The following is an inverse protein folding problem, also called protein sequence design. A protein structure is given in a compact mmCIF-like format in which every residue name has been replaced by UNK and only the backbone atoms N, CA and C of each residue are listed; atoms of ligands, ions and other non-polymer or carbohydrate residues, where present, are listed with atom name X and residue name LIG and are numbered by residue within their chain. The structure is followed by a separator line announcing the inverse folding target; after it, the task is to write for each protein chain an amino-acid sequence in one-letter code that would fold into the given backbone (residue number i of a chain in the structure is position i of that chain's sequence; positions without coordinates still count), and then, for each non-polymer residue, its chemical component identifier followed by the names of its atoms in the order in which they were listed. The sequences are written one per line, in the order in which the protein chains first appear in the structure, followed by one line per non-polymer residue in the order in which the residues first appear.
data_IF_448240471219
#
_entry.id   IF_448240471219
#
_cell.length_a   1.000
_cell.length_b   1.000
_cell.length_c   1.000
_cell.angle_alpha   90.00
_cell.angle_beta   90.00
_cell.angle_gamma   90.00
#
_symmetry.space_group_name_H-M   'P 1'
#
loop_
_entity.id
_entity.type
_entity.pdbx_description
1 polymer ?
#
# COMPACT_ATOMS: atom_id res chain seq x y z
N UNK A 1 -11.98 8.07 21.02
CA UNK A 1 -11.88 6.33 20.20
C UNK A 1 -10.65 6.30 20.56
N UNK A 2 -9.77 5.78 21.31
CA UNK A 2 -8.56 5.20 21.03
C UNK A 2 -8.20 4.31 20.04
N UNK A 3 -7.70 4.77 19.31
CA UNK A 3 -7.61 3.86 18.14
C UNK A 3 -6.43 2.63 19.19
N UNK A 4 -7.20 1.31 19.64
CA UNK A 4 -6.01 0.08 20.06
C UNK A 4 -4.59 0.22 19.58
N UNK A 5 -3.79 -0.06 20.56
CA UNK A 5 -2.62 -0.18 19.91
C UNK A 5 -2.27 -0.93 18.73
N UNK A 6 -2.69 -0.52 17.44
CA UNK A 6 -2.66 -1.97 16.32
C UNK A 6 -0.78 -1.62 15.78
N UNK A 7 -0.44 -2.58 16.24
CA UNK A 7 0.63 -2.37 15.41
C UNK A 7 1.15 -2.25 13.75
N UNK A 8 2.09 -1.49 13.35
CA UNK A 8 2.16 -1.54 12.15
C UNK A 8 3.74 -1.00 11.90
N UNK A 9 4.30 -1.84 10.51
CA UNK A 9 5.18 -1.62 10.16
C UNK A 9 5.42 -1.00 9.10
N UNK A 10 6.35 0.62 8.70
CA UNK A 10 6.67 1.19 8.36
C UNK A 10 7.45 1.23 7.61
N UNK A 11 7.98 1.59 6.08
CA UNK A 11 9.06 1.75 5.44
C UNK A 11 8.83 3.26 4.58
N UNK A 12 10.04 3.83 4.42
CA UNK A 12 10.04 5.18 3.91
C UNK A 12 10.95 4.63 2.24
N UNK A 13 10.42 5.26 1.02
CA UNK A 13 10.94 4.76 0.34
C UNK A 13 11.33 5.86 -0.70
N UNK A 14 12.18 6.53 -1.43
CA UNK A 14 12.82 7.55 -2.16
C UNK A 14 12.92 7.23 -3.98
N UNK A 15 12.79 8.01 -4.52
CA UNK A 15 12.51 7.50 -5.92
C UNK A 15 13.91 7.34 -6.84
N UNK A 16 14.12 6.19 -7.13
CA UNK A 16 15.48 6.00 -7.92
C UNK A 16 15.04 6.24 -9.51
N UNK A 17 14.23 5.46 -9.88
CA UNK A 17 13.84 6.15 -11.09
C UNK A 17 12.35 5.80 -11.83
N UNK A 18 12.00 6.68 -12.93
CA UNK A 18 11.39 6.50 -13.81
C UNK A 18 11.24 6.37 -15.26
N UNK A 19 10.00 5.67 -15.99
CA UNK A 19 10.24 5.49 -17.32
C UNK A 19 10.04 6.96 -17.98
N UNK A 20 9.98 7.37 -19.35
CA UNK A 20 9.77 8.30 -19.89
C UNK A 20 8.06 9.10 -19.45
N UNK A 21 7.28 8.56 -19.35
CA UNK A 21 6.39 9.01 -19.27
C UNK A 21 5.42 9.40 -17.96
N UNK A 22 6.83 8.66 -17.02
CA UNK A 22 6.61 9.10 -15.63
C UNK A 22 5.79 8.27 -15.07
N UNK A 23 4.74 7.07 -15.68
CA UNK A 23 3.54 6.09 -15.65
C UNK A 23 4.18 5.24 -14.64
N UNK A 24 5.51 4.75 -14.50
CA UNK A 24 6.15 3.92 -13.69
C UNK A 24 7.35 4.46 -12.88
N UNK A 25 7.54 4.30 -11.80
CA UNK A 25 8.50 4.59 -10.93
C UNK A 25 9.15 3.78 -10.27
N UNK A 26 10.19 3.65 -10.17
CA UNK A 26 10.69 2.50 -8.92
C UNK A 26 11.89 3.40 -7.95
N UNK A 27 11.61 3.37 -6.83
CA UNK A 27 11.82 3.12 -5.24
C UNK A 27 12.47 2.01 -4.68
N UNK A 28 13.37 3.01 -3.80
CA UNK A 28 14.48 2.05 -2.72
C UNK A 28 14.25 2.35 -1.19
N UNK A 29 14.12 1.18 -0.67
CA UNK A 29 13.96 1.91 0.62
C UNK A 29 14.98 2.32 1.52
N UNK A 30 14.82 3.49 2.28
CA UNK A 30 15.85 4.24 2.90
C UNK A 30 15.73 3.76 4.57
N UNK A 31 14.94 3.25 5.51
CA UNK A 31 14.60 2.89 6.39
C UNK A 31 15.48 1.53 6.51
N UNK A 32 15.89 1.36 7.92
CA UNK A 32 16.82 -0.11 8.18
C UNK A 32 15.84 -1.13 7.96
N UNK A 33 16.70 -2.74 7.39
CA UNK A 33 16.02 -3.88 7.51
C UNK A 33 16.04 -4.29 8.66
N UNK A 34 14.50 -4.51 9.27
CA UNK A 34 14.13 -5.51 10.14
C UNK A 34 14.20 -6.65 9.43
N UNK A 35 15.30 -7.25 9.92
CA UNK A 35 15.24 -8.85 9.16
C UNK A 35 13.76 -9.68 9.72
N UNK A 36 13.73 -9.99 8.75
CA UNK A 36 12.49 -11.02 7.69
C UNK A 36 11.03 -9.96 7.51
N UNK A 37 11.01 -9.30 7.27
CA UNK A 37 9.48 -8.36 6.80
C UNK A 37 9.39 -8.80 5.18
N UNK A 38 8.42 -10.07 5.25
CA UNK A 38 8.06 -10.58 4.10
C UNK A 38 7.12 -9.50 3.34
N UNK A 39 6.69 -8.36 4.07
CA UNK A 39 5.45 -7.14 3.64
C UNK A 39 6.21 -6.16 2.85
N UNK A 40 7.30 -5.66 3.45
CA UNK A 40 8.18 -4.86 2.76
C UNK A 40 9.67 -5.21 2.21
N UNK A 41 9.47 -4.83 0.89
CA UNK A 41 10.82 -5.18 0.13
C UNK A 41 11.67 -4.10 0.05
N UNK A 42 12.80 -4.25 -0.26
CA UNK A 42 14.37 -2.73 -0.52
C UNK A 42 13.64 -2.16 -2.04
N UNK A 43 12.84 -2.70 -2.46
CA UNK A 43 12.40 -2.38 -3.96
C UNK A 43 11.01 -2.17 -3.84
N UNK A 44 10.34 -0.89 -4.33
CA UNK A 44 8.95 -0.94 -4.55
C UNK A 44 8.69 -0.19 -6.17
N UNK A 45 7.53 -0.28 -6.58
CA UNK A 45 7.39 0.43 -7.88
C UNK A 45 5.62 1.24 -7.67
N UNK A 46 5.63 2.40 -7.96
CA UNK A 46 4.73 2.78 -8.38
C UNK A 46 4.40 2.65 -9.78
N UNK A 47 2.84 2.57 -10.53
CA UNK A 47 2.34 2.68 -11.52
C UNK A 47 0.60 3.61 -11.69
N UNK A 48 1.06 4.47 -12.60
CA UNK A 48 -0.55 4.37 -12.79
C UNK A 48 -1.41 3.65 -12.88
N UNK A 49 -3.14 3.80 -12.57
CA UNK A 49 -3.82 2.89 -12.94
C UNK A 49 -4.03 2.99 -14.76
N UNK A 50 -4.46 1.98 -15.00
CA UNK A 50 -4.86 1.97 -16.20
C UNK A 50 -6.00 1.48 -16.66
N UNK A 51 -7.23 1.47 -15.66
CA UNK A 51 -8.43 1.18 -15.84
C UNK A 51 -8.84 -0.06 -16.04
N UNK A 52 -7.85 -0.95 -16.51
CA UNK A 52 -8.30 -2.35 -16.79
C UNK A 52 -7.97 -2.89 -15.70
N UNK A 53 -9.14 -3.41 -14.89
CA UNK A 53 -9.40 -4.71 -13.61
C UNK A 53 -11.36 -4.27 -13.73
N UNK A 54 -11.24 -5.72 -13.35
CA UNK A 54 -12.86 -6.05 -13.10
C UNK A 54 -13.41 -5.29 -12.08
N UNK A 55 -12.43 -4.43 -10.92
CA UNK A 55 -12.62 -4.18 -9.49
C UNK A 55 -13.46 -3.01 -9.28
N UNK A 56 -14.47 -2.98 -8.93
CA UNK A 56 -15.58 -2.12 -8.41
C UNK A 56 -15.37 -0.49 -7.66
N UNK A 57 -13.65 -0.67 -7.86
CA UNK A 57 -12.87 0.64 -6.47
C UNK A 57 -12.00 1.22 -8.07
N UNK A 58 -12.04 2.56 -8.15
CA UNK A 58 -11.11 3.71 -8.82
C UNK A 58 -9.94 3.41 -8.10
N UNK A 59 -8.54 2.90 -8.50
CA UNK A 59 -7.30 3.36 -7.65
C UNK A 59 -6.77 4.83 -8.28
N UNK A 60 -5.83 4.97 -8.32
CA UNK A 60 -5.30 6.35 -8.72
C UNK A 60 -3.50 5.23 -9.00
N UNK A 61 -3.25 4.87 -8.62
CA UNK A 61 -1.79 3.84 -8.65
C UNK A 61 -1.81 2.44 -8.05
N UNK A 62 -0.84 1.76 -8.56
CA UNK A 62 -0.71 0.83 -7.99
C UNK A 62 0.70 0.52 -7.38
N UNK A 63 0.25 -0.18 -6.36
CA UNK A 63 2.13 -0.28 -5.53
C UNK A 63 2.69 -1.69 -5.76
N UNK A 64 3.70 -1.92 -6.46
CA UNK A 64 4.15 -3.42 -5.84
C UNK A 64 5.34 -2.99 -5.19
N UNK A 65 5.46 -4.09 -3.95
CA UNK A 65 6.64 -4.82 -3.33
C UNK A 65 7.24 -5.74 -4.15
N UNK A 66 8.76 -5.31 -4.57
CA UNK A 66 9.46 -6.41 -5.16
C UNK A 66 9.76 -7.41 -4.67
N UNK A 67 9.46 -8.57 -4.95
CA UNK A 67 9.86 -10.13 -4.97
C UNK A 67 11.16 -10.38 -5.81
N UNK A 68 11.33 -11.82 -6.49
CA UNK A 68 12.07 -12.06 -6.95
C UNK A 68 11.79 -11.59 -8.58
N UNK A 69 10.76 -11.47 -8.95
CA UNK A 69 10.25 -11.04 -10.33
C UNK A 69 9.29 -10.75 -9.92
N UNK A 70 8.80 -8.73 -10.76
CA UNK A 70 7.20 -8.44 -10.48
C UNK A 70 6.16 -8.99 -11.08
N UNK A 71 5.97 -9.70 -11.51
CA UNK A 71 4.50 -11.07 -11.79
C UNK A 71 4.75 -11.57 -10.26
N UNK A 72 5.39 -11.88 -9.92
CA UNK A 72 5.21 -12.78 -8.30
C UNK A 72 5.16 -11.32 -7.19
N UNK A 73 5.70 -10.04 -7.08
CA UNK A 73 5.65 -9.36 -6.31
C UNK A 73 4.33 -9.23 -5.78
N UNK A 74 3.93 -8.89 -4.22
CA UNK A 74 2.53 -8.73 -3.18
C UNK A 74 2.86 -6.97 -4.31
N UNK A 75 1.42 -6.85 -4.50
CA UNK A 75 0.64 -5.40 -5.31
C UNK A 75 -0.99 -5.31 -5.32
N UNK A 76 -0.87 -4.08 -4.90
CA UNK A 76 -2.19 -3.55 -4.59
C UNK A 76 -3.02 -2.07 -5.33
N UNK A 77 -3.84 -1.95 -5.46
CA UNK A 77 -4.47 -0.91 -5.76
C UNK A 77 -4.52 0.52 -4.66
N UNK A 78 -3.73 1.44 -4.92
CA UNK A 78 -4.22 2.26 -4.17
C UNK A 78 -5.34 3.49 -4.52
N UNK A 79 -6.27 3.51 -3.75
CA UNK A 79 -7.63 3.86 -3.52
C UNK A 79 -7.36 5.62 -2.75
N UNK A 80 -7.90 6.71 -3.56
CA UNK A 80 -7.84 7.59 -2.56
C UNK A 80 -8.60 7.83 -1.07
N UNK A 81 -7.82 8.19 -0.17
CA UNK A 81 -8.80 8.97 1.25
C UNK A 81 -9.61 9.64 1.49
N UNK A 82 -9.58 10.44 0.46
CA UNK A 82 -10.18 11.76 0.25
C UNK A 82 -9.31 12.89 1.20
N UNK A 83 -8.41 12.46 1.70
CA UNK A 83 -7.58 13.01 2.34
C UNK A 83 -6.22 13.29 1.37
N UNK A 84 -5.70 14.82 1.14
CA UNK A 84 -5.17 14.95 -0.12
C UNK A 84 -3.42 13.89 0.92
N UNK A 85 -2.94 13.64 -0.58
CA UNK A 85 -1.60 12.84 -0.55
C UNK A 85 -1.62 11.47 0.45
N UNK A 86 -2.85 10.81 0.73
CA UNK A 86 -2.81 9.95 1.64
C UNK A 86 -3.98 8.45 0.57
N UNK A 87 -3.20 7.56 0.61
CA UNK A 87 -3.65 6.58 -0.35
C UNK A 87 -3.86 5.07 1.01
N UNK A 88 -4.60 4.33 0.47
CA UNK A 88 -5.09 3.35 1.15
C UNK A 88 -5.20 1.94 -0.08
N UNK A 89 -5.04 0.94 0.92
CA UNK A 89 -5.07 -0.39 -0.46
C UNK A 89 -5.33 -1.50 0.63
N UNK A 90 -5.19 -3.15 0.18
CA UNK A 90 -5.08 -4.03 0.73
C UNK A 90 -4.29 -5.42 -0.07
N UNK A 91 -3.26 -5.71 0.67
CA UNK A 91 -2.22 -6.31 0.43
C UNK A 91 -3.29 -8.34 0.59
N UNK A 92 -3.62 -9.05 -0.65
CA UNK A 92 -4.48 -9.89 -0.17
C UNK A 92 -3.25 -11.32 0.09
N UNK A 93 -3.88 -12.19 0.49
CA UNK A 93 -3.55 -14.07 0.46
C UNK A 93 -4.43 -14.03 -0.23
N UNK A 94 -3.17 -15.25 -1.04
CA UNK A 94 -3.48 -16.02 -2.60
C UNK A 94 -4.40 -17.21 -0.88
N UNK A 95 -5.48 -18.13 -2.12
CA UNK A 95 -5.86 -19.48 -1.45
C UNK A 95 -6.15 -19.89 -2.31
N UNK A 96 -4.95 -21.09 -1.73
CA UNK A 96 -4.71 -22.07 -3.20
C UNK A 96 -5.78 -23.44 -2.39
N UNK A 97 -7.02 -22.65 -3.17
CA UNK A 97 -8.36 -24.18 -3.33
C UNK A 97 -8.18 -24.63 -4.38
N UNK A 98 -8.83 -25.85 -4.96
CA UNK A 98 -9.21 -26.84 -5.44
C UNK A 98 -9.68 -26.07 -7.04
N UNK A 99 -10.94 -25.38 -6.53
CA UNK A 99 -11.08 -24.29 -7.56
C UNK A 99 -10.56 -23.15 -8.12
N UNK A 100 -10.21 -22.81 -9.16
CA UNK A 100 -10.04 -21.62 -9.73
C UNK A 100 -10.92 -20.57 -9.88
N UNK A 101 -10.84 -19.49 -9.87
CA UNK A 101 -11.38 -18.39 -10.79
C UNK A 101 -11.98 -18.73 -11.81
N UNK A 102 -12.69 -17.98 -12.71
CA UNK A 102 -12.76 -17.79 -14.21
C UNK A 102 -11.54 -17.69 -15.01
N UNK A 103 -10.70 -17.13 -14.61
CA UNK A 103 -9.84 -17.00 -15.39
C UNK A 103 -8.39 -17.80 -15.37
N UNK A 104 -8.75 -18.76 -14.34
CA UNK A 104 -7.40 -19.70 -14.13
C UNK A 104 -6.65 -19.68 -12.59
N UNK A 105 -6.94 -18.49 -12.43
CA UNK A 105 -5.67 -18.00 -10.68
C UNK A 105 -6.81 -18.47 -9.71
N UNK A 106 -6.30 -18.17 -8.49
CA UNK A 106 -6.14 -18.41 -7.27
C UNK A 106 -7.44 -17.18 -7.06
N UNK A 107 -7.92 -17.86 -5.74
CA UNK A 107 -8.88 -16.80 -5.02
C UNK A 107 -7.80 -15.64 -4.22
N UNK A 108 -8.34 -14.75 -4.13
CA UNK A 108 -7.16 -13.64 -3.41
C UNK A 108 -7.99 -13.30 -2.16
N UNK A 109 -8.07 -13.09 -1.06
CA UNK A 109 -8.89 -12.59 0.01
C UNK A 109 -8.18 -11.55 1.05
N UNK A 110 -8.30 -9.91 1.02
CA UNK A 110 -7.61 -9.01 1.34
C UNK A 110 -7.10 -9.44 2.94
N UNK A 111 -5.79 -8.95 2.95
CA UNK A 111 -5.61 -9.62 4.13
C UNK A 111 -4.52 -8.74 5.45
N UNK A 112 -4.12 -7.63 4.85
CA UNK A 112 -3.27 -6.96 5.33
C UNK A 112 -3.38 -5.36 5.11
N UNK A 113 -4.15 -4.57 5.52
CA UNK A 113 -4.43 -2.68 5.23
C UNK A 113 -3.18 -2.10 4.79
N UNK A 114 -2.65 -1.15 4.08
CA UNK A 114 -1.84 -0.41 3.67
C UNK A 114 -2.30 0.86 3.74
N UNK A 115 -1.66 1.91 4.19
CA UNK A 115 -1.43 3.32 4.17
C UNK A 115 -0.21 4.00 3.65
N UNK A 116 -0.24 4.57 2.23
CA UNK A 116 0.67 5.29 1.42
C UNK A 116 0.38 6.46 1.70
N UNK A 117 1.65 7.35 1.83
CA UNK A 117 1.23 8.64 1.84
C UNK A 117 2.69 9.76 1.90
N UNK A 118 2.96 11.23 1.03
CA UNK A 118 4.05 11.35 0.93
C UNK A 118 3.64 13.16 0.70
N UNK A 119 4.44 13.80 0.82
CA UNK A 119 4.21 15.53 -0.07
C UNK A 119 3.92 15.30 -1.47
N UNK A 120 4.83 14.40 -1.87
CA UNK A 120 4.71 13.86 -3.32
C UNK A 120 5.12 12.67 -3.81
N UNK A 121 4.08 12.06 -3.54
CA UNK A 121 4.09 10.39 -3.62
C UNK A 121 5.09 10.07 -4.74
N UNK A 122 5.28 10.56 -6.45
CA UNK A 122 5.97 10.53 -6.84
C UNK A 122 7.69 10.47 -6.89
N UNK A 123 8.07 11.21 -5.82
CA UNK A 123 9.03 11.44 -5.92
C UNK A 123 10.15 10.95 -4.35
N UNK A 124 9.04 10.73 -3.36
CA UNK A 124 9.14 10.30 -1.77
C UNK A 124 7.88 9.54 -1.25
N UNK A 125 7.69 8.34 -0.91
CA UNK A 125 6.49 8.23 -0.22
C UNK A 125 7.07 7.09 1.13
N UNK A 126 5.84 7.52 2.09
CA UNK A 126 5.88 6.28 3.55
C UNK A 126 4.80 5.63 3.05
N UNK A 127 4.75 4.20 3.85
CA UNK A 127 4.21 3.19 3.88
C UNK A 127 3.89 2.26 5.11
N UNK A 128 2.91 2.62 5.79
CA UNK A 128 2.30 1.66 6.86
C UNK A 128 1.37 0.47 6.28
N UNK A 129 2.15 -0.81 6.87
CA UNK A 129 0.83 -2.00 6.58
C UNK A 129 1.17 -2.12 8.14
N UNK A 130 -0.77 -2.59 8.07
CA UNK A 130 -0.94 -3.24 9.24
C UNK A 130 -1.42 -5.10 9.18
N UNK A 131 -0.49 -5.43 9.95
CA UNK A 131 -0.53 -6.66 9.23
C UNK A 131 -2.01 -7.32 9.89
N UNK A 132 -2.08 -8.57 9.21
CA UNK A 132 -3.18 -9.23 9.46
C UNK A 132 -4.31 -8.18 10.05
N UNK A 133 -4.98 -7.03 9.35
CA UNK A 133 -5.70 -6.26 10.00
C UNK A 133 -6.64 -5.77 8.74
N UNK A 134 -7.54 -6.10 8.58
CA UNK A 134 -8.33 -5.67 7.73
C UNK A 134 -9.69 -5.11 7.62
N UNK A 135 -10.26 -3.90 7.02
CA UNK A 135 -11.66 -3.01 7.46
C UNK A 135 -12.95 -3.34 6.08
N UNK A 136 -13.70 -4.40 6.37
CA UNK A 136 -14.62 -4.36 5.30
C UNK A 136 -15.76 -3.01 5.28
N UNK A 137 -16.00 -2.67 6.70
CA UNK A 137 -16.74 -1.10 6.89
C UNK A 137 -15.70 0.20 6.56
N UNK A 138 -16.83 0.55 5.03
CA UNK A 138 -15.61 1.80 4.75
C UNK A 138 -15.32 3.09 6.10
N UNK A 139 -17.15 3.25 6.44
CA UNK A 139 -17.23 4.21 7.37
C UNK A 139 -15.81 4.11 8.72
N UNK A 140 -15.83 3.08 8.90
CA UNK A 140 -15.07 2.25 10.28
C UNK A 140 -13.57 2.54 9.53
N UNK A 141 -13.12 2.67 8.27
CA UNK A 141 -11.80 2.48 7.58
C UNK A 141 -11.13 3.84 7.31
N UNK A 142 -12.91 4.71 6.89
CA UNK A 142 -12.63 6.29 7.18
C UNK A 142 -11.63 6.70 8.04
N UNK A 143 -12.61 6.66 9.07
CA UNK A 143 -11.90 6.86 10.86
C UNK A 143 -11.04 6.22 11.57
N UNK A 144 -10.71 5.32 10.98
CA UNK A 144 -9.27 4.77 10.85
C UNK A 144 -8.01 5.45 10.42
N UNK A 145 -8.64 5.46 9.33
CA UNK A 145 -7.43 6.66 8.29
C UNK A 145 -6.84 7.99 9.09
N UNK A 146 -8.07 8.69 9.52
CA UNK A 146 -8.15 9.79 10.13
C UNK A 146 -7.66 9.71 11.41
N UNK A 147 -7.83 9.04 12.20
CA UNK A 147 -7.01 8.59 13.67
C UNK A 147 -5.30 8.30 13.53
N UNK A 148 -5.26 7.95 12.48
CA UNK A 148 -3.70 7.41 12.20
C UNK A 148 -2.82 8.65 12.10
N UNK A 149 -3.60 9.41 10.76
CA UNK A 149 -3.51 10.48 10.29
C UNK A 149 -2.79 11.50 11.40
N UNK A 150 -3.84 12.07 12.26
CA UNK A 150 -3.71 12.70 13.51
C UNK A 150 -2.61 12.27 14.21
N UNK A 151 -2.44 10.96 14.58
CA UNK A 151 -1.22 10.84 15.56
C UNK A 151 -0.40 10.37 14.94
N UNK A 152 0.49 10.25 13.84
CA UNK A 152 1.37 9.77 13.55
C UNK A 152 2.17 10.29 12.10
N UNK A 153 1.06 11.31 11.46
CA UNK A 153 1.34 12.03 10.08
C UNK A 153 1.47 13.78 10.48
N UNK A 154 0.50 14.18 11.12
CA UNK A 154 0.30 15.14 11.21
C UNK A 154 1.30 15.39 12.89
N UNK A 155 1.09 15.55 13.65
CA UNK A 155 1.60 15.40 14.59
C UNK A 155 3.14 15.67 14.99
N UNK A 156 3.87 14.82 13.64
CA UNK A 156 5.20 14.65 13.55
C UNK A 156 5.30 15.62 12.55
N UNK A 157 4.61 16.27 12.17
CA UNK A 157 5.02 17.35 11.34
C UNK A 157 5.27 18.20 11.27
N UNK A 158 4.42 18.87 12.66
CA UNK A 158 4.68 20.29 13.92
C UNK A 158 5.53 19.94 14.56
N UNK A 159 6.76 18.98 14.30
CA UNK A 159 8.06 18.94 15.57
C UNK A 159 8.97 18.74 14.88
N UNK A 160 9.18 19.16 13.58
CA UNK A 160 10.69 19.43 12.58
C UNK A 160 10.86 20.93 12.39
#
# INVERSE_FOLDING_TARGET
METANIDFIRGVYEKTSSNKDGTRIDFKRITPVTQNNTLLTDIARLELDNGFHDRSRFFEYWIYFKSDAWVRSSKTGLANSNITNIFYGDIPRTLNLITKTNKGKDFENPQHLIFVYGSDIKKKFVVDIFKDFYITDKTLLLLFLRDHYIKHIYTKKNRL
#
